data_IF_210217019586
#
_entry.id   IF_210217019586
#
_cell.length_a   1.000
_cell.length_b   1.000
_cell.length_c   1.000
_cell.angle_alpha   90.00
_cell.angle_beta   90.00
_cell.angle_gamma   90.00
#
_symmetry.space_group_name_H-M   'P 1'
#
loop_
_entity.id
_entity.type
_entity.pdbx_description
1 polymer ?
#
# COMPACT_ATOMS: atom_id res chain seq x y z
N UNK A 1 10.07 16.44 -3.37
CA UNK A 1 11.01 16.72 -1.90
C UNK A 1 10.92 15.62 -0.84
N UNK A 2 11.32 15.03 -0.36
CA UNK A 2 11.62 13.71 0.79
C UNK A 2 10.13 14.10 1.41
N UNK A 3 9.49 13.01 1.33
CA UNK A 3 8.23 13.69 2.59
C UNK A 3 8.24 12.73 3.46
N UNK A 4 8.56 13.55 4.84
CA UNK A 4 8.55 12.99 5.99
C UNK A 4 7.32 12.22 6.96
N UNK A 5 7.19 10.86 7.04
CA UNK A 5 6.21 10.08 7.37
C UNK A 5 6.76 9.97 8.73
N UNK A 6 6.30 10.11 9.70
CA UNK A 6 6.33 9.81 11.02
C UNK A 6 6.49 8.17 11.54
N UNK A 7 7.64 7.81 11.93
CA UNK A 7 7.29 5.91 12.29
C UNK A 7 8.22 5.32 11.14
N UNK A 8 8.42 6.00 9.64
CA UNK A 8 8.83 5.38 8.51
C UNK A 8 10.40 5.39 8.71
N UNK A 9 11.32 4.77 8.21
CA UNK A 9 12.34 4.71 7.79
C UNK A 9 13.06 5.97 6.93
N UNK A 10 13.14 7.24 7.60
CA UNK A 10 13.69 8.37 6.67
C UNK A 10 14.55 8.24 5.15
N UNK A 11 15.31 7.00 5.01
CA UNK A 11 15.71 6.59 3.61
C UNK A 11 14.73 6.33 2.90
N UNK A 12 14.11 5.43 3.21
CA UNK A 12 12.87 4.68 2.91
C UNK A 12 11.88 5.76 2.16
N UNK A 13 11.51 7.04 2.85
CA UNK A 13 10.92 8.12 2.78
C UNK A 13 11.44 9.24 1.55
N UNK A 14 12.66 8.96 1.25
CA UNK A 14 13.13 9.92 0.05
C UNK A 14 12.94 8.87 -1.53
N UNK A 15 12.82 7.58 -1.31
CA UNK A 15 13.07 6.88 -2.54
C UNK A 15 11.79 7.03 -3.44
N UNK A 16 11.57 7.27 -4.45
CA UNK A 16 10.54 7.33 -4.98
C UNK A 16 10.27 7.02 -6.91
N UNK A 17 11.13 5.85 -6.83
CA UNK A 17 11.03 4.87 -7.48
C UNK A 17 10.39 3.32 -7.04
N UNK A 18 9.37 2.45 -7.56
CA UNK A 18 9.46 1.34 -7.06
C UNK A 18 10.24 0.22 -7.26
N UNK A 19 11.35 0.03 -8.15
CA UNK A 19 12.60 -0.79 -7.88
C UNK A 19 13.43 -0.62 -6.81
N UNK A 20 13.55 0.85 -6.53
CA UNK A 20 14.91 1.08 -5.21
C UNK A 20 13.92 0.58 -3.91
N UNK A 21 12.72 1.16 -3.92
CA UNK A 21 11.78 0.62 -2.82
C UNK A 21 12.28 -1.27 -2.38
N UNK A 22 11.94 -1.75 -3.58
CA UNK A 22 12.40 -3.19 -4.03
C UNK A 22 13.40 -3.90 -2.96
N UNK A 23 14.29 -3.03 -3.80
CA UNK A 23 15.74 -3.22 -3.39
C UNK A 23 16.03 -2.86 -1.65
N UNK A 24 15.24 -1.70 -0.84
CA UNK A 24 15.62 -1.46 0.03
C UNK A 24 15.30 -2.67 0.98
N UNK A 25 13.77 -3.26 0.51
CA UNK A 25 13.16 -4.31 1.68
C UNK A 25 14.46 -5.67 1.28
N UNK A 26 14.70 -5.97 -0.10
CA UNK A 26 15.85 -6.93 -0.11
C UNK A 26 17.03 -6.61 0.67
N UNK A 27 17.52 -5.72 0.53
CA UNK A 27 18.96 -5.09 1.68
C UNK A 27 18.11 -5.62 3.32
N UNK A 28 17.28 -4.80 3.51
CA UNK A 28 16.57 -5.33 5.19
C UNK A 28 16.39 -6.70 5.58
N UNK A 29 15.72 -7.57 4.53
CA UNK A 29 15.53 -8.92 4.21
C UNK A 29 16.65 -9.88 4.62
N UNK A 30 17.75 -9.03 4.13
CA UNK A 30 19.11 -9.98 4.33
C UNK A 30 19.98 -9.03 5.61
N UNK A 31 19.43 -8.19 6.19
CA UNK A 31 20.26 -7.71 7.42
C UNK A 31 19.47 -8.78 8.56
N UNK A 32 18.02 -8.53 8.85
CA UNK A 32 17.20 -9.10 9.77
C UNK A 32 17.30 -10.85 9.92
N UNK A 33 17.02 -11.17 8.52
CA UNK A 33 16.37 -12.78 7.90
C UNK A 33 15.62 -13.40 8.75
N UNK A 34 14.24 -12.84 8.46
CA UNK A 34 13.28 -13.03 9.18
C UNK A 34 13.17 -14.59 8.83
N UNK A 35 12.52 -15.75 9.39
CA UNK A 35 12.20 -17.24 8.74
C UNK A 35 10.78 -17.12 8.22
N UNK A 36 10.68 -16.95 6.90
CA UNK A 36 8.93 -16.93 6.52
C UNK A 36 8.25 -18.14 7.55
N UNK A 37 8.17 -19.25 7.85
CA UNK A 37 7.23 -19.93 8.68
C UNK A 37 7.03 -19.23 10.04
N UNK A 38 8.23 -18.38 10.43
CA UNK A 38 7.62 -17.94 12.18
C UNK A 38 7.32 -16.17 11.32
N UNK A 39 6.70 -15.97 10.57
CA UNK A 39 6.35 -14.76 10.00
C UNK A 39 5.18 -14.08 10.98
N UNK A 40 5.32 -13.24 11.33
CA UNK A 40 4.13 -12.48 12.12
C UNK A 40 3.29 -11.31 11.46
N UNK A 41 2.48 -12.52 10.69
CA UNK A 41 1.67 -11.80 9.83
C UNK A 41 0.39 -10.99 10.32
N UNK A 42 -0.02 -10.87 11.67
CA UNK A 42 -0.45 -10.14 11.82
C UNK A 42 -0.27 -8.75 12.39
N UNK A 43 1.38 -8.86 13.08
CA UNK A 43 1.90 -7.63 13.02
C UNK A 43 2.01 -6.47 11.73
N UNK A 44 2.03 -7.76 10.70
CA UNK A 44 2.51 -7.04 9.22
C UNK A 44 1.51 -6.51 8.60
N UNK A 45 -0.41 -6.99 8.67
CA UNK A 45 -1.60 -6.52 8.86
C UNK A 45 -1.90 -5.16 9.72
N UNK A 46 -1.36 -5.04 11.36
CA UNK A 46 -1.57 -3.72 11.69
C UNK A 46 -0.99 -2.78 11.37
N UNK A 47 0.88 -3.10 10.50
CA UNK A 47 1.86 -1.92 10.46
C UNK A 47 0.94 -1.61 8.92
N UNK A 48 0.50 -2.42 7.90
CA UNK A 48 -0.03 -2.23 6.67
C UNK A 48 -1.28 -0.96 6.86
N UNK A 49 -2.36 -1.14 7.59
CA UNK A 49 -3.12 -0.26 8.16
C UNK A 49 -2.21 1.49 8.74
N UNK A 50 -1.45 0.88 9.72
CA UNK A 50 -1.04 1.93 10.63
C UNK A 50 -0.30 3.19 9.54
N UNK A 51 0.56 2.65 8.78
CA UNK A 51 1.18 2.97 7.46
C UNK A 51 0.39 3.61 6.50
N UNK A 52 -0.34 3.16 6.24
CA UNK A 52 -2.06 3.80 5.25
C UNK A 52 -2.68 4.71 5.97
N UNK A 53 -2.82 5.06 7.42
CA UNK A 53 -2.85 6.10 7.97
C UNK A 53 -2.03 7.48 7.90
N UNK A 54 -0.69 6.88 8.27
CA UNK A 54 0.00 7.88 8.34
C UNK A 54 0.34 8.95 6.65
N UNK A 55 0.01 7.98 5.82
CA UNK A 55 0.25 8.91 4.40
C UNK A 55 -1.31 10.00 3.86
N UNK A 56 -2.29 9.13 4.54
CA UNK A 56 -3.67 9.55 4.54
C UNK A 56 -3.65 10.88 5.46
N UNK A 57 -3.46 10.72 6.67
CA UNK A 57 -2.92 11.80 7.38
C UNK A 57 -1.98 13.70 6.73
N UNK A 58 -1.29 12.73 6.25
CA UNK A 58 -0.28 13.79 5.33
C UNK A 58 -0.90 14.50 4.21
N UNK A 59 -2.21 13.44 3.70
CA UNK A 59 -3.03 14.34 2.58
C UNK A 59 -4.12 14.74 3.13
N UNK A 60 -4.33 15.56 4.27
CA UNK A 60 -5.69 15.32 5.04
C UNK A 60 -6.38 14.48 4.88
N UNK A 61 -6.44 13.44 4.31
CA UNK A 61 -7.70 12.23 4.64
C UNK A 61 -8.00 11.85 6.09
N UNK A 62 -9.01 11.49 5.92
CA UNK A 62 -9.19 10.77 7.71
C UNK A 62 -8.81 9.16 7.65
N UNK A 63 -8.44 8.94 8.88
CA UNK A 63 -7.90 7.65 9.01
C UNK A 63 -8.94 6.18 8.68
N UNK A 64 -8.42 5.68 8.13
CA UNK A 64 -9.37 3.85 7.57
C UNK A 64 -9.46 3.62 9.26
N UNK A 65 -10.28 2.84 9.15
CA UNK A 65 -10.95 1.89 10.37
C UNK A 65 -10.84 0.29 9.43
N UNK A 66 -10.35 -0.42 10.62
CA UNK A 66 -10.18 -1.83 9.93
C UNK A 66 -11.84 -2.35 9.93
N UNK A 67 -12.16 -3.07 8.90
CA UNK A 67 -13.80 -4.11 8.72
C UNK A 67 -13.22 -5.01 8.57
N UNK A 68 -14.20 -6.60 9.58
CA UNK A 68 -14.19 -7.85 9.83
C UNK A 68 -14.28 -8.25 8.13
N UNK A 69 -15.55 -7.41 7.98
CA UNK A 69 -15.92 -7.99 6.14
C UNK A 69 -15.16 -8.16 5.45
N UNK A 70 -14.32 -7.01 5.23
CA UNK A 70 -13.37 -6.31 4.45
C UNK A 70 -12.17 -7.30 4.37
N UNK A 71 -11.53 -7.87 5.61
CA UNK A 71 -10.59 -8.69 6.24
C UNK A 71 -10.85 -10.14 5.76
N UNK A 72 -12.05 -10.36 5.52
CA UNK A 72 -12.40 -11.81 5.23
C UNK A 72 -12.15 -11.82 3.90
N UNK A 73 -12.85 -11.03 3.03
CA UNK A 73 -12.83 -10.75 1.42
C UNK A 73 -11.01 -10.50 0.99
N UNK A 74 -10.25 -9.54 1.61
CA UNK A 74 -9.15 -9.56 1.64
C UNK A 74 -8.40 -10.81 2.03
N UNK A 75 -8.67 -11.66 2.49
CA UNK A 75 -7.82 -12.32 2.82
C UNK A 75 -8.05 -14.05 2.00
N UNK A 76 -9.60 -13.83 1.53
CA UNK A 76 -10.20 -14.94 0.47
C UNK A 76 -8.92 -14.56 -1.24
N UNK A 77 -9.16 -13.23 -1.63
CA UNK A 77 -8.67 -12.77 -2.38
C UNK A 77 -6.86 -13.09 -2.29
N UNK A 78 -6.33 -12.81 -0.98
CA UNK A 78 -4.76 -13.24 -1.07
C UNK A 78 -4.22 -14.72 -1.41
N UNK A 79 -5.49 -15.68 -0.71
CA UNK A 79 -5.51 -17.30 -0.85
C UNK A 79 -5.98 -17.73 -2.43
N UNK A 80 -6.21 -16.69 -2.87
CA UNK A 80 -6.72 -17.28 -4.68
C UNK A 80 -5.65 -16.94 -5.19
N UNK A 81 -4.78 -15.77 -5.47
CA UNK A 81 -3.90 -15.35 -6.21
C UNK A 81 -2.28 -16.15 -5.43
N UNK A 82 -2.46 -16.20 -4.15
CA UNK A 82 -1.49 -17.33 -3.92
C UNK A 82 -1.20 -19.06 -4.22
N UNK A 83 -2.79 -19.59 -3.86
CA UNK A 83 -2.92 -20.94 -4.80
C UNK A 83 -3.27 -20.87 -5.99
N UNK A 84 -4.37 -20.58 -6.66
CA UNK A 84 -4.75 -20.70 -7.46
C UNK A 84 -4.53 -20.00 -8.52
N UNK A 85 -4.12 -19.04 -8.86
CA UNK A 85 -3.92 -17.64 -10.03
C UNK A 85 -2.32 -18.22 -9.96
N UNK A 86 -1.73 -18.07 -9.00
CA UNK A 86 -0.19 -17.64 -8.91
C UNK A 86 0.33 -16.44 -9.53
N UNK A 87 -0.47 -15.03 -9.78
CA UNK A 87 -0.19 -13.96 -10.21
C UNK A 87 -0.86 -13.08 -9.11
N UNK A 88 -0.57 -11.89 -9.72
CA UNK A 88 -1.08 -10.89 -8.79
C UNK A 88 -2.15 -10.46 -10.09
N UNK A 89 -3.25 -10.44 -9.73
CA UNK A 89 -4.33 -10.07 -10.13
C UNK A 89 -6.09 -9.76 -9.39
N UNK A 90 -6.64 -8.44 -9.73
CA UNK A 90 -7.66 -7.87 -8.96
C UNK A 90 -8.71 -9.00 -9.43
N UNK A 91 -9.18 -8.93 -8.40
CA UNK A 91 -10.37 -9.34 -8.15
C UNK A 91 -11.86 -8.71 -9.40
N UNK A 92 -12.71 -9.43 -10.34
CA UNK A 92 -13.20 -9.24 -11.17
C UNK A 92 -14.70 -10.23 -11.39
N UNK A 93 -15.79 -9.84 -10.94
CA UNK A 93 -15.88 -8.58 -10.57
C UNK A 93 -15.74 -8.57 -9.50
N UNK A 94 -15.17 -6.99 -8.53
CA UNK A 94 -15.03 -7.12 -7.61
C UNK A 94 -16.33 -5.30 -7.27
N UNK A 95 -16.70 -5.55 -5.89
CA UNK A 95 -17.49 -4.07 -4.81
C UNK A 95 -17.02 -3.35 -4.01
N UNK A 96 -15.64 -3.68 -3.91
CA UNK A 96 -14.88 -2.76 -3.18
C UNK A 96 -13.15 -2.50 -3.85
N UNK A 97 -12.68 -1.01 -3.73
CA UNK A 97 -11.47 -1.15 -3.82
C UNK A 97 -10.30 -1.80 -3.24
N UNK A 98 -9.34 -1.81 -4.76
CA UNK A 98 -8.16 -2.89 -3.95
C UNK A 98 -7.29 -2.59 -4.28
N UNK A 99 -5.80 -2.43 -3.49
CA UNK A 99 -4.62 -3.15 -3.48
C UNK A 99 -3.90 -4.04 -3.89
N UNK A 100 -2.97 -4.22 -4.40
CA UNK A 100 -2.31 -5.57 -4.51
C UNK A 100 -0.94 -5.35 -4.18
N UNK A 101 -0.11 -6.00 -3.83
CA UNK A 101 1.10 -6.05 -3.11
C UNK A 101 1.84 -7.67 -3.37
N UNK A 102 2.91 -8.04 -4.07
CA UNK A 102 3.69 -9.43 -3.67
C UNK A 102 5.43 -8.70 -3.92
N UNK A 103 5.57 -9.87 -3.36
CA UNK A 103 7.32 -10.28 -3.53
C UNK A 103 7.99 -11.79 -3.21
N UNK A 104 9.08 -12.20 -3.55
CA UNK A 104 9.35 -13.20 -2.73
C UNK A 104 10.73 -13.39 -2.73
N UNK A 105 11.26 -13.80 -1.69
CA UNK A 105 12.59 -14.15 -0.84
C UNK A 105 12.52 -14.91 -0.15
N UNK A 106 13.53 -15.11 0.48
CA UNK A 106 14.17 -16.66 0.65
C UNK A 106 14.15 -16.35 2.44
N UNK A 107 14.74 -14.81 2.37
CA UNK A 107 14.24 -14.38 3.94
C UNK A 107 13.43 -13.14 3.77
N UNK A 108 12.51 -12.56 4.67
CA UNK A 108 11.98 -11.18 4.84
C UNK A 108 12.55 -10.57 6.12
N UNK A 109 12.56 -9.15 5.74
CA UNK A 109 12.44 -8.07 6.52
C UNK A 109 11.39 -8.14 7.64
N UNK A 110 11.33 -7.37 9.05
CA UNK A 110 10.49 -7.54 9.81
C UNK A 110 9.44 -6.95 8.85
N UNK A 111 8.26 -7.27 9.95
CA UNK A 111 6.72 -6.59 9.66
C UNK A 111 6.68 -5.51 9.45
N UNK A 112 7.14 -4.66 10.12
CA UNK A 112 7.33 -2.91 10.22
C UNK A 112 7.76 -2.30 8.80
N UNK A 113 9.50 -3.05 8.79
CA UNK A 113 9.94 -2.55 7.88
C UNK A 113 9.15 -2.82 6.31
N UNK A 114 8.85 -4.07 6.34
CA UNK A 114 8.26 -4.74 5.04
C UNK A 114 6.36 -3.83 5.03
N UNK A 115 5.75 -3.40 5.73
CA UNK A 115 4.61 -2.96 5.79
C UNK A 115 4.92 -1.54 4.96
N UNK A 116 5.84 -1.12 5.96
CA UNK A 116 6.18 0.47 5.41
C UNK A 116 6.71 0.49 3.87
N UNK A 117 7.56 -0.50 3.11
CA UNK A 117 8.32 -0.58 1.91
C UNK A 117 7.43 -1.18 1.00
N UNK A 118 5.69 -1.85 1.78
CA UNK A 118 4.72 -1.89 0.64
C UNK A 118 4.13 -0.68 0.28
N UNK A 119 3.43 0.04 1.78
CA UNK A 119 2.99 1.49 1.46
C UNK A 119 3.84 2.64 0.95
N UNK A 120 4.88 2.71 0.67
CA UNK A 120 6.15 3.84 0.29
C UNK A 120 5.73 3.13 -1.58
N UNK A 121 5.99 1.85 -1.46
CA UNK A 121 6.15 1.42 -3.08
C UNK A 121 4.15 1.77 -4.16
N UNK A 122 3.55 1.52 -3.73
CA UNK A 122 1.96 2.19 -3.53
C UNK A 122 2.33 3.81 -4.12
N UNK A 123 2.95 4.55 -2.96
CA UNK A 123 3.03 5.87 -2.69
C UNK A 123 3.96 6.46 -3.81
N UNK A 124 4.93 5.98 -4.19
CA UNK A 124 6.00 6.58 -5.35
C UNK A 124 5.19 6.54 -6.83
N UNK A 125 3.95 5.59 -6.72
CA UNK A 125 3.23 5.79 -7.63
C UNK A 125 3.02 7.78 -7.90
N UNK A 126 2.52 8.37 -6.77
CA UNK A 126 2.51 10.19 -6.32
C UNK A 126 3.17 10.37 -7.20
N UNK A 127 4.76 10.10 -7.87
CA UNK A 127 5.82 11.14 -8.19
C UNK A 127 5.46 11.73 -9.38
N UNK A 128 5.79 12.92 -9.58
CA UNK A 128 5.09 13.93 -10.36
C UNK A 128 3.34 14.18 -10.79
N UNK A 129 2.26 13.84 -9.43
CA UNK A 129 0.85 13.81 -9.78
C UNK A 129 0.63 15.05 -9.65
N UNK A 130 -0.25 15.21 -10.62
CA UNK A 130 -0.68 16.90 -10.97
C UNK A 130 -2.12 17.14 -10.28
N UNK A 131 -1.85 17.83 -8.87
CA UNK A 131 -3.12 17.89 -8.06
C UNK A 131 -4.60 18.53 -8.83
N UNK A 132 -3.53 19.78 -9.53
CA UNK A 132 -4.89 20.65 -10.49
C UNK A 132 -5.45 20.10 -11.66
N UNK A 133 -4.88 18.88 -12.11
CA UNK A 133 -4.95 18.44 -13.32
C UNK A 133 -5.89 17.04 -13.03
N UNK A 134 -6.94 16.74 -14.23
CA UNK A 134 -6.92 15.18 -14.33
C UNK A 134 -6.61 14.67 -15.60
N UNK A 135 -6.37 13.21 -15.92
CA UNK A 135 -5.92 12.59 -17.11
C UNK A 135 -6.58 11.31 -16.68
N UNK A 136 -7.71 10.39 -17.05
CA UNK A 136 -8.03 9.57 -17.16
C UNK A 136 -7.30 8.12 -17.36
N UNK A 137 -6.16 8.69 -18.07
CA UNK A 137 -5.49 7.53 -18.50
C UNK A 137 -4.11 7.62 -17.78
N UNK A 138 -4.12 7.76 -16.67
CA UNK A 138 -3.15 8.26 -15.38
C UNK A 138 -4.13 6.96 -14.56
N UNK A 139 -4.78 6.44 -14.46
CA UNK A 139 -4.89 5.42 -13.68
C UNK A 139 -4.72 4.04 -13.15
N UNK A 140 -3.92 3.69 -14.52
CA UNK A 140 -3.50 2.11 -14.65
C UNK A 140 -1.39 2.59 -14.37
N UNK A 141 -1.12 3.86 -13.82
CA UNK A 141 0.16 4.54 -13.34
C UNK A 141 -0.06 4.47 -11.84
N UNK A 142 -0.96 5.23 -11.34
CA UNK A 142 -1.09 5.53 -10.05
C UNK A 142 -1.89 5.48 -9.37
N UNK A 143 -2.71 4.40 -10.13
CA UNK A 143 -3.88 3.99 -9.47
C UNK A 143 -3.82 3.40 -7.40
N UNK A 144 -3.01 2.39 -7.42
CA UNK A 144 -2.25 2.42 -6.22
C UNK A 144 -1.85 3.84 -5.16
N UNK A 145 -1.53 4.56 -6.00
CA UNK A 145 -1.51 5.96 -5.14
C UNK A 145 -2.59 6.52 -4.56
N UNK A 146 -3.68 6.98 -6.22
CA UNK A 146 -4.84 7.43 -5.49
C UNK A 146 -6.01 6.48 -4.57
N UNK A 147 -5.93 5.37 -4.78
CA UNK A 147 -6.45 4.35 -3.81
C UNK A 147 -6.19 4.77 -2.31
N UNK A 148 -4.52 4.84 -1.97
CA UNK A 148 -4.08 4.95 -0.65
C UNK A 148 -4.73 6.34 -0.27
N UNK A 149 -4.73 7.47 -0.54
CA UNK A 149 -5.25 8.34 -0.42
C UNK A 149 -7.07 8.65 -0.50
N UNK A 150 -7.59 8.14 -1.19
CA UNK A 150 -8.95 8.63 -1.43
C UNK A 150 -9.55 8.83 -0.38
N UNK A 151 -9.80 10.31 -0.26
CA UNK A 151 -10.54 10.56 1.41
C UNK A 151 -12.19 9.80 1.42
N UNK A 152 -13.10 9.63 0.30
CA UNK A 152 -14.63 9.05 0.41
C UNK A 152 -14.68 7.52 1.12
N UNK A 153 -12.92 7.32 0.84
CA UNK A 153 -12.91 5.39 1.57
C UNK A 153 -12.48 5.33 3.22
N UNK A 154 -13.81 4.81 3.73
CA UNK A 154 -13.55 4.77 5.09
C UNK A 154 -13.03 3.61 6.19
N UNK A 155 -13.16 2.66 5.15
CA UNK A 155 -12.77 1.20 5.71
C UNK A 155 -11.85 0.59 4.99
N UNK A 156 -10.97 -0.30 5.91
CA UNK A 156 -9.78 -1.06 5.02
C UNK A 156 -9.58 -2.53 5.50
N UNK A 157 -9.60 -3.23 4.55
CA UNK A 157 -9.46 -5.04 5.09
C UNK A 157 -7.85 -5.01 4.48
N UNK A 158 -7.33 -6.29 5.26
CA UNK A 158 -5.73 -6.52 4.96
C UNK A 158 -6.11 -8.06 4.66
N UNK A 159 -5.78 -8.72 3.41
CA UNK A 159 -5.23 -10.32 3.47
C UNK A 159 -3.91 -10.40 3.39
N UNK A 160 -3.57 -11.46 3.79
CA UNK A 160 -1.97 -11.82 3.52
C UNK A 160 -2.34 -13.27 3.47
N UNK A 161 -0.94 -13.82 2.23
CA UNK A 161 -0.44 -14.89 2.33
C UNK A 161 0.57 -15.72 1.77
N UNK A 162 0.89 -16.24 2.57
CA UNK A 162 3.08 -16.77 2.45
C UNK A 162 2.34 -18.38 1.81
N UNK A 163 3.07 -18.24 0.69
CA UNK A 163 3.83 -19.57 0.31
C UNK A 163 4.86 -20.13 -0.47
N UNK A 164 5.77 -20.74 -0.02
CA UNK A 164 6.78 -21.32 -0.49
C UNK A 164 6.58 -21.89 -2.10
N UNK A 165 7.52 -21.46 -3.04
CA UNK A 165 7.84 -22.00 -4.31
C UNK A 165 9.14 -22.39 -4.32
N UNK A 166 9.88 -23.07 -4.61
CA UNK A 166 11.10 -23.44 -5.22
C UNK A 166 11.82 -22.66 -4.12
N UNK A 167 12.90 -22.21 -3.94
CA UNK A 167 14.05 -21.58 -3.23
C UNK A 167 13.67 -20.39 -1.74
N UNK A 168 12.48 -20.37 -2.35
CA UNK A 168 11.98 -18.63 -1.77
C UNK A 168 10.65 -18.98 -1.60
N UNK A 169 9.98 -17.99 -0.56
CA UNK A 169 9.08 -17.71 -0.02
C UNK A 169 8.29 -16.36 -0.23
N UNK A 170 7.09 -16.49 -0.85
CA UNK A 170 6.59 -16.11 -1.47
C UNK A 170 5.13 -14.92 -1.19
N UNK A 171 4.99 -13.36 -0.57
CA UNK A 171 3.88 -12.79 0.10
C UNK A 171 3.06 -12.29 -1.12
N UNK A 172 1.57 -12.59 -0.93
CA UNK A 172 0.52 -11.83 -1.53
C UNK A 172 -0.13 -10.93 -0.77
N UNK A 173 -0.08 -10.09 -1.00
CA UNK A 173 -1.29 -9.18 0.30
C UNK A 173 -2.29 -8.27 -0.76
N UNK A 174 -3.41 -8.88 -0.26
CA UNK A 174 -4.47 -7.67 -1.07
C UNK A 174 -4.96 -6.67 0.13
N UNK A 175 -5.49 -5.71 -0.29
CA UNK A 175 -5.91 -4.72 0.59
C UNK A 175 -7.64 -4.32 -0.30
N UNK A 176 -8.19 -4.12 0.70
CA UNK A 176 -9.81 -3.92 0.13
C UNK A 176 -10.18 -2.51 1.02
N UNK A 177 -10.91 -1.72 0.28
CA UNK A 177 -11.05 -0.18 0.72
C UNK A 177 -12.61 -0.32 0.42
N UNK A 178 -13.49 0.16 1.62
CA UNK A 178 -14.80 0.67 1.23
C UNK A 178 -15.14 2.14 2.06
N UNK A 179 -16.11 2.83 0.73
CA UNK A 179 -16.58 2.77 -0.96
C UNK A 179 -15.43 2.63 -1.05
N UNK A 180 -15.77 2.36 -2.28
CA UNK A 180 -14.36 1.93 -3.47
C UNK A 180 -13.42 3.22 -4.03
N UNK A 181 -12.91 3.45 -4.22
CA UNK A 181 -11.56 4.96 -4.81
C UNK A 181 -11.71 4.76 -6.30
N UNK A 182 -11.18 5.79 -7.04
CA UNK A 182 -10.49 5.68 -8.53
C UNK A 182 -12.03 5.48 -9.05
N UNK A 183 -13.04 6.19 -8.67
CA UNK A 183 -14.34 6.51 -9.53
C UNK A 183 -13.77 7.23 -10.74
N UNK A 184 -13.76 7.22 -12.20
CA UNK A 184 -13.32 7.94 -13.05
C UNK A 184 -13.93 9.46 -13.20
N UNK A 185 -14.14 9.79 -13.07
CA UNK A 185 -14.11 11.27 -13.11
C UNK A 185 -13.31 12.18 -12.79
N UNK A 186 -13.04 13.81 -12.84
CA UNK A 186 -12.15 14.64 -12.44
C UNK A 186 -12.80 15.44 -11.13
N UNK A 187 -14.50 15.20 -10.79
CA UNK A 187 -14.90 15.45 -10.00
C UNK A 187 -14.28 14.66 -8.41
N UNK A 188 -14.56 13.54 -8.66
CA UNK A 188 -14.41 12.58 -7.67
C UNK A 188 -12.81 12.77 -7.72
N UNK A 189 -11.78 12.77 -8.71
CA UNK A 189 -10.48 12.82 -8.08
C UNK A 189 -10.45 14.07 -7.73
N UNK A 190 -10.66 15.15 -8.07
CA UNK A 190 -10.40 16.72 -7.05
C UNK A 190 -10.89 16.69 -5.66
N UNK A 191 -12.00 15.79 -5.07
CA UNK A 191 -12.41 15.05 -3.80
C UNK A 191 -11.18 14.22 -3.01
N UNK A 192 -11.07 13.54 -3.24
CA UNK A 192 -10.95 12.77 -2.47
C UNK A 192 -9.09 13.00 -3.21
N UNK A 193 -8.55 12.95 -4.06
CA UNK A 193 -6.85 13.54 -4.25
C UNK A 193 -6.15 14.55 -3.64
N UNK A 194 -6.30 15.06 -2.43
CA UNK A 194 -5.30 16.41 -2.02
C UNK A 194 -3.99 16.45 -2.06
N UNK A 195 -3.55 17.52 -2.14
CA UNK A 195 -2.00 17.75 -2.04
C UNK A 195 -1.20 17.53 -1.10
N UNK A 196 -0.43 17.26 -0.60
CA UNK A 196 0.48 17.15 0.50
C UNK A 196 -0.11 18.34 1.56
N UNK A 197 -0.26 18.50 3.03
CA UNK A 197 -0.01 19.32 3.50
C UNK A 197 0.75 20.29 3.60
N UNK A 198 0.83 21.35 3.19
CA UNK A 198 2.08 22.37 3.13
C UNK A 198 2.09 22.67 4.54
N UNK A 199 3.74 22.92 5.18
CA UNK A 199 3.77 23.48 6.36
C UNK A 199 3.55 24.98 5.37
N UNK A 200 2.51 25.46 6.45
CA UNK A 200 2.98 27.40 6.32
C UNK A 200 4.46 27.43 7.26
N UNK A 201 5.49 28.12 5.82
CA UNK A 201 6.32 28.61 6.61
C UNK A 201 5.85 29.99 7.18
N UNK A 202 5.42 30.26 8.84
CA UNK A 202 5.11 31.44 9.46
C UNK A 202 6.25 32.37 9.25
N UNK A 203 6.00 33.15 8.13
CA UNK A 203 6.77 33.73 8.30
C UNK A 203 7.00 35.21 9.48
N UNK A 204 8.10 34.70 10.91
CA UNK A 204 7.84 35.84 11.91
C UNK A 204 8.75 36.58 11.23
#
# INVERSE_FOLDING_TARGET
MPVRISGVDPELTKIGQFDAVMNYLDVKAQEVKVDPAQYDVESLKKFLVHFHNKYRAYHQAKPLSTDSTLNSAAQKWANEMAHRRKCLIHEDPSIYGENLSYFAAVYFPDPKTCAAGIIQSFYTEGTGYDYSGYNSNSWTQKGHFTQLLWRSSTKIGVGVTIVKRGRADHIYVCLKYDPPGNVQTAEEYFENVKAPKQKMCSIM
#
